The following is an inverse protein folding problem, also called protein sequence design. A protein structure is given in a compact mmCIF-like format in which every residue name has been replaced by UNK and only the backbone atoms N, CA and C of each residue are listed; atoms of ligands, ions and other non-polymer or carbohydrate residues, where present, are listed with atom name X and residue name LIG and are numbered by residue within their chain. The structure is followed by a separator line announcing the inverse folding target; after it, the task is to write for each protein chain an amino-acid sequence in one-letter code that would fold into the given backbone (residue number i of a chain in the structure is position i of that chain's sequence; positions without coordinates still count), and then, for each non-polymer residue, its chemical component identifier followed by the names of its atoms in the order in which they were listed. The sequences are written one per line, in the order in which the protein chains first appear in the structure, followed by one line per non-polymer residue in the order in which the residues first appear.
data_IF_535223714083
#
_entry.id   IF_535223714083
#
_cell.length_a   1.000
_cell.length_b   1.000
_cell.length_c   1.000
_cell.angle_alpha   90.00
_cell.angle_beta   90.00
_cell.angle_gamma   90.00
#
_symmetry.space_group_name_H-M   'P 1'
#
loop_
_entity.id
_entity.type
_entity.pdbx_description
1 polymer ?
#
# COMPACT_ATOMS: atom_id res chain seq x y z
N UNK A 1 28.93 -5.67 9.02
CA UNK A 1 27.45 -5.13 9.57
C UNK A 1 26.22 -6.30 9.19
N UNK A 2 25.69 -6.78 10.53
CA UNK A 2 24.28 -7.92 10.04
C UNK A 2 23.17 -7.14 8.96
N UNK A 3 23.50 -7.87 7.80
CA UNK A 3 22.49 -7.70 6.84
C UNK A 3 20.98 -7.37 7.58
N UNK A 4 20.16 -6.68 7.25
CA UNK A 4 18.27 -6.59 8.49
C UNK A 4 17.66 -7.60 7.55
N UNK A 5 17.00 -8.12 8.54
CA UNK A 5 15.85 -9.28 7.57
C UNK A 5 14.74 -8.12 6.95
N UNK A 6 14.13 -8.93 6.07
CA UNK A 6 12.70 -7.89 5.75
C UNK A 6 11.81 -7.13 6.58
N UNK A 7 11.80 -8.28 7.26
CA UNK A 7 10.58 -7.49 8.59
C UNK A 7 11.20 -6.25 9.30
N UNK A 8 12.44 -6.56 9.92
CA UNK A 8 13.47 -5.12 10.44
C UNK A 8 13.31 -4.07 9.17
N UNK A 9 13.55 -4.20 8.02
CA UNK A 9 13.28 -3.03 7.27
C UNK A 9 11.74 -2.81 7.22
N UNK A 10 10.46 -3.33 6.93
CA UNK A 10 9.65 -3.12 7.04
C UNK A 10 9.33 -2.08 8.72
N UNK A 11 9.43 -3.09 9.43
CA UNK A 11 9.43 -2.27 10.76
C UNK A 11 9.89 -0.13 10.40
N UNK A 12 11.71 -0.55 10.18
CA UNK A 12 12.07 0.74 9.90
C UNK A 12 11.69 1.02 9.15
N UNK A 13 11.33 1.42 8.09
CA UNK A 13 10.54 2.06 6.86
C UNK A 13 8.92 2.63 7.47
N UNK A 14 8.44 1.87 8.29
CA UNK A 14 7.02 2.44 8.90
C UNK A 14 7.48 3.99 10.01
N UNK A 15 8.63 3.48 10.87
CA UNK A 15 8.93 4.08 11.76
C UNK A 15 9.39 5.71 11.02
N UNK A 16 10.15 5.51 9.99
CA UNK A 16 10.51 6.93 9.01
C UNK A 16 9.31 7.45 8.87
N UNK A 17 8.45 6.81 7.65
CA UNK A 17 7.24 7.76 7.02
C UNK A 17 6.52 7.94 8.24
N UNK A 18 6.44 7.26 9.47
CA UNK A 18 5.63 7.63 10.49
C UNK A 18 6.28 9.38 11.24
N UNK A 19 6.98 8.93 11.21
CA UNK A 19 8.08 10.47 11.52
C UNK A 19 8.10 11.79 10.81
N UNK A 20 7.70 11.35 9.32
CA UNK A 20 7.63 12.24 8.45
C UNK A 20 6.57 12.72 8.43
N UNK A 21 5.37 11.64 8.75
CA UNK A 21 3.87 12.38 9.08
C UNK A 21 3.24 13.39 9.90
N UNK A 22 4.33 12.69 11.18
CA UNK A 22 4.05 13.61 12.64
C UNK A 22 4.97 15.17 12.88
N UNK A 23 5.90 15.55 12.16
CA UNK A 23 7.28 16.18 12.14
C UNK A 23 7.15 17.36 12.94
N UNK A 24 7.12 17.25 14.04
CA UNK A 24 6.71 17.85 15.61
C UNK A 24 8.14 18.54 15.90
N UNK A 25 9.30 17.91 15.27
CA UNK A 25 10.58 18.16 16.29
C UNK A 25 10.78 17.08 16.92
N UNK A 26 10.11 16.15 17.52
CA UNK A 26 10.72 15.31 18.42
C UNK A 26 10.76 13.78 17.47
N UNK A 27 12.23 13.56 17.62
CA UNK A 27 12.37 12.31 17.17
C UNK A 27 12.31 10.96 18.18
N UNK A 28 11.17 10.37 18.07
CA UNK A 28 11.17 9.81 18.77
C UNK A 28 12.16 8.52 18.80
N UNK A 29 12.73 8.21 20.17
CA UNK A 29 14.03 6.84 20.28
C UNK A 29 13.05 5.93 19.32
N UNK A 30 13.62 5.82 18.37
CA UNK A 30 12.65 4.32 17.42
C UNK A 30 12.99 2.86 17.98
N UNK A 31 12.68 2.44 18.81
CA UNK A 31 12.55 0.60 19.08
C UNK A 31 11.92 -0.14 18.03
N UNK A 32 12.57 -1.05 17.37
CA UNK A 32 11.97 -1.29 16.33
C UNK A 32 11.48 -2.45 17.15
N UNK A 33 11.55 -2.93 18.32
CA UNK A 33 10.65 -4.15 18.86
C UNK A 33 9.41 -3.59 19.64
N UNK A 34 9.03 -2.50 18.93
CA UNK A 34 7.99 -2.09 19.34
C UNK A 34 6.79 -1.79 18.44
N UNK A 35 7.43 -2.26 17.06
CA UNK A 35 6.48 -2.42 15.95
C UNK A 35 6.47 -3.91 15.38
N UNK A 36 5.22 -4.18 14.80
CA UNK A 36 4.82 -5.60 14.48
C UNK A 36 5.37 -5.56 12.84
N UNK A 37 5.64 -6.60 11.98
CA UNK A 37 6.08 -6.40 10.88
C UNK A 37 4.59 -6.90 9.88
N UNK A 38 3.70 -7.21 10.25
CA UNK A 38 2.36 -7.23 9.31
C UNK A 38 2.03 -5.69 9.69
N UNK A 39 1.59 -5.42 10.85
CA UNK A 39 1.43 -3.90 11.30
C UNK A 39 1.81 -2.86 10.84
N UNK A 40 3.61 -3.00 10.16
CA UNK A 40 4.26 -1.93 9.64
C UNK A 40 3.78 -1.90 8.01
N UNK A 41 3.50 -3.61 7.59
CA UNK A 41 2.73 -3.77 5.98
C UNK A 41 1.16 -3.46 5.86
N UNK A 42 0.50 -3.15 6.99
CA UNK A 42 -0.89 -2.28 7.18
C UNK A 42 -0.82 -0.76 6.82
N UNK A 43 0.08 -0.35 7.59
CA UNK A 43 0.34 0.99 7.61
C UNK A 43 0.71 1.12 5.85
N UNK A 44 1.83 0.73 5.91
CA UNK A 44 2.86 0.96 4.79
C UNK A 44 1.90 1.03 3.28
N UNK A 45 1.12 0.18 3.23
CA UNK A 45 0.22 -0.41 2.19
C UNK A 45 -0.65 1.06 2.15
N UNK A 46 -1.82 0.94 3.07
CA UNK A 46 -2.49 2.21 3.73
C UNK A 46 -1.69 3.64 3.33
N UNK A 47 -0.42 4.14 3.36
CA UNK A 47 0.51 5.05 3.18
C UNK A 47 0.70 5.48 2.05
N UNK A 48 1.31 4.31 1.26
CA UNK A 48 1.62 4.34 -0.33
C UNK A 48 0.24 4.51 -1.31
N UNK A 49 -0.47 4.13 -0.79
CA UNK A 49 -2.08 4.09 -1.14
C UNK A 49 -2.61 5.16 -1.60
N UNK A 50 -2.81 6.21 -0.42
CA UNK A 50 -2.87 7.57 -0.05
C UNK A 50 -2.14 8.55 -0.98
N UNK A 51 -0.77 8.48 -1.10
CA UNK A 51 0.53 8.76 -1.67
C UNK A 51 -0.03 8.74 -3.02
N UNK A 52 0.11 7.22 -3.77
CA UNK A 52 -0.53 7.40 -5.27
C UNK A 52 -1.80 7.97 -5.36
N UNK A 53 -2.78 7.87 -4.38
CA UNK A 53 -3.85 8.79 -4.93
C UNK A 53 -3.57 10.62 -4.87
N UNK A 54 -2.85 11.04 -4.16
CA UNK A 54 -2.41 12.57 -3.67
C UNK A 54 -1.58 12.45 -5.23
N UNK A 55 -0.48 11.60 -5.60
CA UNK A 55 0.31 11.64 -7.14
C UNK A 55 -0.22 11.71 -8.17
N UNK A 56 -1.43 10.59 -8.48
CA UNK A 56 -2.36 10.84 -9.48
C UNK A 56 -3.64 11.94 -9.08
N UNK A 57 -2.75 13.29 -8.72
CA UNK A 57 -4.90 14.05 -8.71
C UNK A 57 -5.57 14.02 -8.10
N UNK A 58 -5.98 12.75 -7.56
CA UNK A 58 -7.08 12.22 -7.48
C UNK A 58 -7.99 12.56 -5.79
N UNK A 59 -9.67 12.62 -5.98
CA UNK A 59 -9.99 13.43 -4.65
C UNK A 59 -11.09 12.00 -3.86
N UNK A 60 -10.95 11.49 -3.07
CA UNK A 60 -12.04 10.51 -2.22
C UNK A 60 -12.94 11.08 -2.02
N UNK A 61 -13.11 12.69 -1.50
CA UNK A 61 -14.21 12.70 -1.24
C UNK A 61 -15.05 13.48 -2.26
N UNK A 62 -14.16 13.99 -3.39
CA UNK A 62 -15.54 14.05 -4.72
C UNK A 62 -16.44 12.72 -5.06
N UNK A 63 -14.83 11.96 -5.57
CA UNK A 63 -15.96 9.98 -6.08
C UNK A 63 -16.49 9.58 -5.03
N UNK A 64 -16.83 9.99 -3.84
CA UNK A 64 -17.76 9.29 -2.62
C UNK A 64 -19.00 9.84 -3.07
N UNK A 65 -19.41 11.05 -4.08
CA UNK A 65 -20.32 11.60 -4.71
C UNK A 65 -20.84 11.48 -5.92
N UNK A 66 -19.76 11.44 -6.23
CA UNK A 66 -19.67 11.22 -8.09
C UNK A 66 -19.46 9.79 -8.92
N UNK A 67 -18.38 9.40 -7.79
CA UNK A 67 -17.86 7.52 -8.66
C UNK A 67 -17.55 7.36 -7.30
N UNK A 68 -18.88 6.33 -6.72
CA UNK A 68 -18.24 5.82 -5.52
C UNK A 68 -17.69 4.36 -5.71
N UNK A 69 -17.85 3.60 -6.87
CA UNK A 69 -16.97 2.49 -7.56
C UNK A 69 -15.12 2.94 -7.16
N UNK A 70 -15.40 4.22 -7.21
CA UNK A 70 -13.26 4.43 -7.44
C UNK A 70 -12.65 4.18 -6.34
N UNK A 71 -13.98 4.21 -5.17
CA UNK A 71 -12.88 3.79 -3.67
C UNK A 71 -12.84 2.41 -3.51
N UNK A 72 -12.99 1.12 -4.49
CA UNK A 72 -13.04 -0.15 -4.31
C UNK A 72 -11.73 -0.11 -5.20
N UNK A 73 -11.60 0.79 -6.10
CA UNK A 73 -10.12 0.66 -6.65
C UNK A 73 -8.89 1.07 -5.70
N UNK A 74 -9.17 1.99 -5.06
CA UNK A 74 -8.14 2.03 -4.07
C UNK A 74 -7.82 1.36 -2.88
N UNK A 75 -9.15 0.48 -2.79
CA UNK A 75 -9.21 -0.35 -1.61
C UNK A 75 -8.36 -1.94 -2.54
N UNK A 76 -8.63 -2.08 -3.67
CA UNK A 76 -8.32 -3.15 -4.46
C UNK A 76 -6.40 -2.93 -4.34
N UNK A 77 -6.32 -1.54 -4.72
CA UNK A 77 -4.64 -1.25 -4.71
C UNK A 77 -4.03 -1.26 -3.46
N UNK A 78 -4.58 -1.14 -2.15
CA UNK A 78 -4.29 -1.14 -1.01
C UNK A 78 -3.90 -2.29 -0.52
N UNK A 79 -5.02 -3.69 -0.70
CA UNK A 79 -4.55 -4.98 -0.77
C UNK A 79 -3.17 -5.26 -1.67
N UNK A 80 -3.66 -5.06 -3.15
CA UNK A 80 -2.23 -5.57 -3.92
C UNK A 80 -0.66 -5.01 -3.11
N UNK A 81 -0.75 -3.78 -2.97
CA UNK A 81 0.60 -3.17 -1.95
C UNK A 81 0.71 -4.33 -0.48
N UNK A 82 -0.67 -4.35 -0.02
CA UNK A 82 -0.38 -5.28 1.20
C UNK A 82 0.62 -6.66 0.62
N UNK A 83 0.06 -7.34 -0.27
CA UNK A 83 -0.03 -8.68 -0.76
C UNK A 83 1.50 -8.33 -1.35
N UNK A 84 1.77 -7.46 -1.66
CA UNK A 84 3.36 -7.81 -2.14
C UNK A 84 4.41 -7.13 -0.84
N UNK A 85 4.15 -6.43 -0.21
CA UNK A 85 4.62 -5.92 0.81
C UNK A 85 4.99 -6.83 1.93
N UNK A 86 4.00 -7.79 2.00
CA UNK A 86 4.00 -8.99 2.83
C UNK A 86 4.11 -10.37 2.44
N UNK A 87 4.62 -10.66 1.22
CA UNK A 87 4.93 -12.00 0.29
C UNK A 87 6.60 -12.32 1.42
N UNK A 88 7.22 -11.27 1.16
CA UNK A 88 8.65 -11.51 1.52
C UNK A 88 9.00 -12.51 2.65
N UNK A 89 8.04 -11.87 3.66
CA UNK A 89 7.74 -12.11 5.51
C UNK A 89 7.20 -13.62 5.15
N UNK A 90 7.05 -14.61 4.45
CA UNK A 90 6.79 -15.82 4.21
C UNK A 90 8.13 -16.27 4.69
N UNK A 91 9.07 -15.82 3.77
CA UNK A 91 10.34 -16.56 3.54
C UNK A 91 11.13 -16.30 5.78
N UNK A 92 10.37 -15.88 6.61
CA UNK A 92 11.07 -15.58 7.95
C UNK A 92 9.42 -16.09 8.45
N UNK A 93 9.08 -17.14 8.21
CA UNK A 93 7.75 -17.62 9.10
C UNK A 93 6.79 -16.57 9.54
N UNK A 94 6.66 -15.99 8.93
CA UNK A 94 5.47 -14.49 9.47
C UNK A 94 4.85 -14.45 7.93
N UNK A 95 3.29 -15.03 8.43
CA UNK A 95 2.14 -14.95 7.60
C UNK A 95 1.07 -14.16 7.90
N UNK A 96 0.77 -13.34 7.29
CA UNK A 96 -0.27 -12.03 7.24
C UNK A 96 -1.75 -13.10 6.80
N UNK A 97 -2.51 -12.36 7.73
CA UNK A 97 -4.06 -12.29 7.97
C UNK A 97 -4.50 -11.31 6.71
N UNK A 98 -5.21 -11.63 5.85
CA UNK A 98 -5.63 -10.95 4.71
C UNK A 98 -7.10 -10.73 4.67
N UNK A 99 -7.88 -11.30 5.94
CA UNK A 99 -9.06 -10.88 6.15
C UNK A 99 -8.95 -9.78 6.89
N UNK A 100 -8.06 -9.56 8.09
CA UNK A 100 -8.22 -8.77 8.67
C UNK A 100 -7.26 -7.67 8.01
N UNK A 101 -6.40 -7.62 7.16
CA UNK A 101 -5.97 -6.61 6.19
C UNK A 101 -6.91 -6.11 5.09
N UNK A 102 -8.08 -6.52 4.82
CA UNK A 102 -9.23 -5.88 3.87
C UNK A 102 -9.51 -4.74 5.15
N UNK A 103 -9.98 -4.81 6.12
CA UNK A 103 -10.72 -4.23 7.20
C UNK A 103 -9.99 -3.08 7.59
N UNK A 104 -8.73 -3.68 8.08
CA UNK A 104 -7.81 -2.46 8.29
C UNK A 104 -7.39 -1.54 7.30
N UNK A 105 -6.74 -1.11 6.22
CA UNK A 105 -6.89 -0.88 4.87
C UNK A 105 -7.57 0.42 4.52
N UNK A 106 -9.17 -0.88 4.41
CA UNK A 106 -10.12 0.35 4.23
C UNK A 106 -10.70 1.61 5.21
N UNK A 107 -10.93 1.09 6.60
CA UNK A 107 -11.33 1.80 7.59
C UNK A 107 -9.49 2.84 8.16
N UNK A 108 -8.57 2.74 7.63
CA UNK A 108 -7.67 3.55 7.07
C UNK A 108 -7.54 4.46 5.92
N UNK A 109 -7.89 3.96 5.05
CA UNK A 109 -8.33 4.95 3.96
C UNK A 109 -9.24 5.17 3.90
N UNK A 110 -10.23 4.79 4.68
CA UNK A 110 -11.57 5.39 3.90
C UNK A 110 -12.27 6.31 5.31
N UNK A 111 -11.64 6.83 6.40
CA UNK A 111 -12.04 7.01 7.74
C UNK A 111 -13.58 8.10 7.27
N UNK A 112 -14.10 7.93 8.47
CA UNK A 112 -15.30 8.95 8.15
C UNK A 112 -16.80 8.47 6.97
N UNK A 113 -16.40 7.73 6.27
CA UNK A 113 -17.35 6.62 5.57
C UNK A 113 -18.15 5.87 6.49
N UNK A 114 -19.31 5.60 6.67
CA UNK A 114 -20.12 5.17 7.33
C UNK A 114 -20.07 3.18 7.07
N UNK A 115 -20.62 3.00 8.04
CA UNK A 115 -20.04 1.02 7.92
C UNK A 115 -20.84 0.41 6.94
N UNK A 116 -21.81 0.70 6.44
CA UNK A 116 -22.64 0.40 5.10
C UNK A 116 -21.99 0.37 3.74
N UNK A 117 -21.11 1.97 3.95
CA UNK A 117 -20.60 2.15 2.46
C UNK A 117 -19.29 1.76 2.64
N UNK A 118 -18.53 1.17 3.47
CA UNK A 118 -17.23 0.68 4.61
C UNK A 118 -17.55 -0.61 3.51
N UNK A 119 -18.26 -1.71 4.17
CA UNK A 119 -18.70 -2.94 3.40
C UNK A 119 -18.40 -2.92 2.06
N UNK A 120 -19.38 -2.07 1.27
CA UNK A 120 -19.30 -2.03 -0.26
C UNK A 120 -18.09 -1.85 -0.74
N UNK A 121 -17.16 -0.86 -0.34
CA UNK A 121 -15.92 -0.45 -0.52
C UNK A 121 -14.99 -1.81 -0.30
N UNK A 122 -14.98 -2.48 0.51
CA UNK A 122 -14.42 -3.51 1.04
C UNK A 122 -14.71 -4.94 0.00
N UNK A 123 -15.87 -5.26 0.10
CA UNK A 123 -16.52 -6.23 -1.03
C UNK A 123 -16.07 -6.15 -2.20
N UNK A 124 -16.11 -5.16 -3.23
CA UNK A 124 -16.05 -4.56 -4.51
C UNK A 124 -14.94 -4.66 -4.45
N UNK A 125 -13.81 -4.07 -3.74
CA UNK A 125 -12.67 -4.16 -3.50
C UNK A 125 -11.66 -4.87 -3.71
N UNK A 126 -12.36 -6.30 -3.03
CA UNK A 126 -12.05 -7.74 -2.89
C UNK A 126 -11.97 -8.23 -4.44
N UNK A 127 -13.26 -7.93 -4.91
CA UNK A 127 -13.53 -8.94 -6.05
C UNK A 127 -12.70 -8.18 -7.23
N UNK A 128 -12.28 -6.89 -7.34
CA UNK A 128 -11.41 -6.33 -8.13
C UNK A 128 -9.64 -6.98 -7.77
N UNK A 129 -9.89 -6.71 -6.97
CA UNK A 129 -8.52 -7.02 -6.63
C UNK A 129 -8.29 -8.93 -6.22
N UNK A 130 -8.88 -9.43 -6.73
CA UNK A 130 -8.98 -11.15 -7.21
C UNK A 130 -9.07 -10.96 -8.47
N UNK A 131 -9.99 -10.55 -9.14
CA UNK A 131 -10.02 -10.36 -10.58
C UNK A 131 -8.62 -9.73 -11.03
N UNK A 132 -7.42 -8.90 -10.36
CA UNK A 132 -6.55 -8.71 -11.07
C UNK A 132 -5.15 -10.03 -10.67
N UNK A 133 -5.94 -10.50 -9.40
CA UNK A 133 -4.95 -12.10 -9.49
C UNK A 133 -5.10 -12.74 -10.09
N UNK A 134 -6.01 -13.39 -10.73
CA UNK A 134 -5.95 -14.52 -11.44
C UNK A 134 -6.39 -14.32 -13.28
N UNK A 135 -5.83 -12.97 -13.28
CA UNK A 135 -5.88 -12.18 -14.64
C UNK A 135 -4.68 -12.98 -15.36
N UNK A 136 -5.03 -13.93 -15.91
CA UNK A 136 -3.69 -14.58 -17.22
C UNK A 136 -3.44 -13.78 -17.99
N UNK A 137 -4.32 -12.62 -18.70
CA UNK A 137 -3.92 -11.52 -19.61
C UNK A 137 -2.51 -10.78 -19.32
N UNK A 138 -1.61 -11.27 -20.46
CA UNK A 138 -0.36 -10.41 -20.18
C UNK A 138 -0.47 -9.26 -19.76
N UNK A 139 -0.98 -8.10 -19.66
CA UNK A 139 -1.52 -6.47 -19.30
C UNK A 139 -1.49 -6.87 -17.49
N UNK A 140 -2.47 -7.58 -17.12
CA UNK A 140 -2.24 -7.87 -15.65
C UNK A 140 -1.44 -8.28 -14.99
N UNK A 141 -0.93 -9.70 -15.77
CA UNK A 141 0.80 -9.89 -15.55
C UNK A 141 1.85 -8.91 -15.54
N UNK A 142 1.64 -7.74 -16.14
CA UNK A 142 2.80 -7.01 -16.51
C UNK A 142 2.91 -5.86 -14.99
N UNK A 143 1.20 -5.46 -15.05
CA UNK A 143 0.98 -4.82 -13.66
C UNK A 143 1.28 -5.22 -12.33
N UNK A 144 0.57 -6.27 -12.37
CA UNK A 144 1.23 -6.99 -10.71
C UNK A 144 2.84 -7.02 -10.84
N UNK A 145 3.59 -7.35 -11.79
CA UNK A 145 5.46 -7.43 -11.88
C UNK A 145 5.74 -5.56 -11.34
N UNK A 146 5.34 -4.86 -12.20
CA UNK A 146 5.60 -3.25 -11.91
C UNK A 146 5.40 -3.37 -10.76
N UNK A 147 4.15 -3.22 -9.33
CA UNK A 147 3.74 -2.92 -8.75
C UNK A 147 4.41 -3.43 -7.79
N UNK A 148 4.65 -5.07 -7.73
CA UNK A 148 6.14 -5.61 -7.25
C UNK A 148 7.19 -4.75 -6.59
N UNK A 149 7.99 -4.81 -8.53
CA UNK A 149 8.97 -3.79 -8.39
C UNK A 149 9.12 -2.77 -7.40
N UNK A 150 8.28 -1.68 -7.62
CA UNK A 150 7.79 -0.82 -7.47
C UNK A 150 7.70 -0.72 -5.11
N UNK A 151 7.70 -1.70 -5.16
CA UNK A 151 7.37 -1.88 -3.35
C UNK A 151 8.50 -2.40 -2.85
N UNK A 152 9.07 -3.20 -4.04
CA UNK A 152 10.72 -3.86 -3.54
C UNK A 152 11.85 -2.36 -3.47
N UNK A 153 11.34 -1.61 -4.84
CA UNK A 153 12.41 -0.60 -4.74
C UNK A 153 11.91 0.55 -3.90
N UNK A 154 10.73 0.82 -3.34
CA UNK A 154 10.32 1.58 -2.25
C UNK A 154 10.81 1.07 -0.21
N UNK A 155 10.75 -0.16 -0.20
CA UNK A 155 11.44 -0.62 1.04
C UNK A 155 13.25 -0.80 0.85
N UNK A 156 13.83 -0.79 -0.51
CA UNK A 156 15.35 -0.83 -0.44
C UNK A 156 15.35 1.20 -0.27
N UNK A 157 15.10 1.77 -0.98
CA UNK A 157 15.37 3.29 -0.94
C UNK A 157 15.15 4.14 0.07
N UNK A 158 13.92 3.26 1.01
CA UNK A 158 13.91 3.98 2.37
C UNK A 158 14.79 3.09 2.86
N UNK A 159 15.28 2.38 3.44
CA UNK A 159 15.90 1.58 4.43
C UNK A 159 17.24 1.13 3.77
N UNK A 160 18.00 1.04 2.84
CA UNK A 160 19.45 0.97 2.18
C UNK A 160 20.02 1.98 1.96
N UNK A 161 21.08 2.79 3.33
CA UNK A 161 21.67 4.16 2.53
C UNK A 161 22.06 3.79 1.41
N UNK A 162 22.80 2.61 1.06
CA UNK A 162 23.42 2.53 -0.20
C UNK A 162 22.70 2.43 -1.70
N UNK A 163 21.18 2.62 -1.74
CA UNK A 163 20.35 2.66 -2.84
C UNK A 163 20.41 4.09 -3.58
N UNK A 164 20.66 3.73 -5.13
CA UNK A 164 20.44 4.59 -6.09
C UNK A 164 19.81 5.92 -5.55
N UNK A 165 18.82 5.70 -5.03
CA UNK A 165 17.22 6.35 -5.33
C UNK A 165 16.87 6.70 -4.25
N UNK A 166 16.37 7.61 -3.18
CA UNK A 166 15.81 8.33 -2.56
C UNK A 166 14.04 7.61 -2.04
N UNK A 167 13.25 7.15 -1.42
CA UNK A 167 12.73 6.83 -1.33
C UNK A 167 11.28 8.02 -1.77
N UNK A 168 11.44 9.41 -2.03
CA UNK A 168 10.42 10.33 -2.17
C UNK A 168 11.03 10.66 -4.04
N UNK A 169 11.92 9.91 -4.60
CA UNK A 169 11.88 9.75 -5.83
C UNK A 169 10.89 8.87 -6.43
N UNK A 170 10.71 7.25 -5.74
CA UNK A 170 10.01 6.72 -6.67
C UNK A 170 8.31 6.60 -6.12
N UNK A 171 7.97 7.21 -5.06
CA UNK A 171 6.67 7.46 -4.67
C UNK A 171 5.91 7.99 -6.06
N UNK A 172 6.04 8.87 -6.39
CA UNK A 172 5.21 9.36 -7.87
C UNK A 172 5.07 8.29 -8.89
N UNK A 173 5.70 7.18 -8.90
CA UNK A 173 5.42 5.66 -9.87
C UNK A 173 4.42 5.14 -8.96
N UNK A 174 3.95 5.14 -7.99
CA UNK A 174 3.07 4.38 -7.40
C UNK A 174 1.69 5.26 -7.43
N UNK A 175 1.66 6.89 -7.85
CA UNK A 175 0.83 7.68 -8.67
C UNK A 175 0.15 6.70 -10.15
N UNK A 176 1.13 6.66 -10.56
CA UNK A 176 0.98 6.47 -12.25
C UNK A 176 0.52 5.05 -12.03
N UNK A 177 1.11 3.96 -11.38
CA UNK A 177 0.19 2.88 -11.47
C UNK A 177 -1.00 2.76 -10.95
N UNK A 178 -1.30 3.89 -10.23
CA UNK A 178 -2.79 3.90 -9.50
C UNK A 178 -3.37 4.51 -10.64
N UNK A 179 -3.19 5.26 -11.23
CA UNK A 179 -3.87 6.40 -12.73
C UNK A 179 -4.17 5.03 -13.66
N UNK A 180 -3.22 4.03 -13.90
CA UNK A 180 -3.21 3.17 -14.86
C UNK A 180 -4.40 1.95 -14.46
N UNK A 181 -4.29 1.76 -13.00
CA UNK A 181 -5.19 0.66 -12.58
C UNK A 181 -6.91 1.34 -12.57
N UNK A 182 -7.07 2.97 -12.44
CA UNK A 182 -8.12 3.50 -12.09
C UNK A 182 -8.67 3.89 -13.52
N UNK A 183 -7.97 3.93 -14.46
CA UNK A 183 -7.95 4.25 -16.13
C UNK A 183 -8.64 2.73 -16.42
N UNK A 184 -8.53 1.08 -16.12
CA UNK A 184 -8.55 -0.02 -16.17
C UNK A 184 -10.05 -0.14 -16.05
N UNK A 185 -10.64 0.34 -14.77
CA UNK A 185 -11.78 0.14 -14.16
C UNK A 185 -12.50 1.01 -14.84
N UNK A 186 -12.43 2.40 -15.03
CA UNK A 186 -13.77 3.31 -15.63
C UNK A 186 -14.05 2.85 -16.96
N UNK A 187 -13.06 1.64 -17.91
CA UNK A 187 -13.53 1.44 -18.75
C UNK A 187 -14.49 0.17 -19.00
N UNK A 188 -14.72 -0.58 -17.74
CA UNK A 188 -15.60 -1.46 -17.61
C UNK A 188 -16.74 -1.11 -17.24
#
# INVERSE_FOLDING_TARGET
MNEMTYSQRLKLLHAICLAETYDDGAKPTIDLNDFDAVDAAHYLASFLTFKAIQEAGRQPGQELQENFDMLSVYQAYGLLLFAFLTMPLTQEDITPDYQTAQITIAKTLFAGISDAQLVEIIESGLNKFKLIGDAEVEHWAEFRENVDKMTVSFVVAGTDDDSPHDKDEVLPLFGQLLSQLCEAFEQV
#
